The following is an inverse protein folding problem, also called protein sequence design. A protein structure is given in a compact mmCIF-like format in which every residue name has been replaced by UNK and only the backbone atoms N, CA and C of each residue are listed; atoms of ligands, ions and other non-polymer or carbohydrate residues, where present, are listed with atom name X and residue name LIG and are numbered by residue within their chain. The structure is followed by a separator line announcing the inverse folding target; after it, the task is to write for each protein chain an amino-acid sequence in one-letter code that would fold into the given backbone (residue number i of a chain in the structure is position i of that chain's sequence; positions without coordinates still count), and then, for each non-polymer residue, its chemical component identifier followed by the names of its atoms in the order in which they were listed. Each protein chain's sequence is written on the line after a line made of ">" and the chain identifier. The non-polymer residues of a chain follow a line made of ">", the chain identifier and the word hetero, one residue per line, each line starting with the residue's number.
data_IF_614516828671
#
_entry.id   IF_614516828671
#
_cell.length_a   1.000
_cell.length_b   1.000
_cell.length_c   1.000
_cell.angle_alpha   90.00
_cell.angle_beta   90.00
_cell.angle_gamma   90.00
#
_symmetry.space_group_name_H-M   'P 1'
#
loop_
_entity.id
_entity.type
_entity.pdbx_description
1 polymer ?
#
# COMPACT_ATOMS: atom_id res chain seq x y z
N UNK A 1 22.10 33.73 9.44
CA UNK A 1 21.15 33.84 8.05
C UNK A 1 21.24 32.55 8.06
N UNK A 2 20.19 31.66 8.16
CA UNK A 2 20.31 30.51 8.02
C UNK A 2 19.69 30.57 6.44
N UNK A 3 20.15 30.11 5.65
CA UNK A 3 19.64 29.70 4.49
C UNK A 3 18.73 28.74 4.56
N UNK A 4 17.40 28.66 4.30
CA UNK A 4 16.23 27.83 4.50
C UNK A 4 16.81 27.65 3.05
N UNK A 5 16.89 26.26 2.90
CA UNK A 5 17.39 25.55 1.63
C UNK A 5 16.06 24.83 1.61
N UNK A 6 14.72 25.37 0.75
CA UNK A 6 13.45 24.95 0.52
C UNK A 6 13.98 23.54 -0.34
N UNK A 7 13.77 22.56 0.34
CA UNK A 7 14.04 21.53 -0.78
C UNK A 7 13.38 21.08 -1.34
N UNK A 8 13.04 21.64 -2.88
CA UNK A 8 12.15 20.90 -4.13
C UNK A 8 11.87 19.75 -4.75
N UNK A 9 11.81 18.55 -3.70
CA UNK A 9 11.65 17.43 -4.26
C UNK A 9 10.16 16.97 -4.23
N UNK A 10 9.34 17.39 -5.11
CA UNK A 10 8.45 16.79 -5.28
C UNK A 10 8.45 15.77 -6.82
N UNK A 11 9.62 14.98 -6.62
CA UNK A 11 10.54 14.06 -7.26
C UNK A 11 9.72 12.89 -8.54
N UNK A 12 8.30 13.36 -8.91
CA UNK A 12 7.40 13.05 -9.62
C UNK A 12 6.30 13.32 -10.83
N UNK A 13 6.67 14.71 -10.98
CA UNK A 13 5.96 15.53 -12.09
C UNK A 13 6.96 15.63 -12.69
N UNK A 14 7.00 15.62 -14.15
CA UNK A 14 7.74 16.08 -15.60
C UNK A 14 8.09 17.76 -14.96
N UNK A 15 7.06 18.16 -14.65
CA UNK A 15 7.49 19.64 -14.71
C UNK A 15 7.17 20.54 -13.20
N UNK A 16 8.25 21.20 -12.91
CA UNK A 16 8.26 21.50 -11.49
C UNK A 16 7.32 22.24 -10.96
N UNK A 17 6.69 22.52 -9.83
CA UNK A 17 6.05 23.67 -9.11
C UNK A 17 5.89 25.00 -9.77
N UNK A 18 7.15 25.59 -9.87
CA UNK A 18 7.26 27.14 -10.39
C UNK A 18 6.98 26.98 -11.63
N UNK A 19 7.41 25.68 -12.75
CA UNK A 19 6.25 25.83 -14.54
C UNK A 19 5.28 25.80 -13.99
N UNK A 20 4.78 25.08 -13.33
CA UNK A 20 3.27 24.65 -13.77
C UNK A 20 2.28 25.89 -13.16
N UNK A 21 2.92 26.94 -12.25
CA UNK A 21 2.34 27.83 -11.59
C UNK A 21 1.81 28.88 -12.47
N UNK A 22 2.94 29.23 -13.40
CA UNK A 22 3.44 30.23 -13.91
C UNK A 22 2.82 30.14 -15.31
N UNK A 23 2.70 28.83 -15.61
CA UNK A 23 2.30 28.20 -17.13
C UNK A 23 0.16 28.54 -16.84
N UNK A 24 -0.03 28.40 -15.70
CA UNK A 24 -1.19 28.06 -15.37
C UNK A 24 -1.88 29.94 -14.83
N UNK A 25 -0.57 30.97 -14.36
CA UNK A 25 -1.32 32.23 -14.73
C UNK A 25 -1.19 32.98 -16.32
N UNK A 26 -0.20 32.68 -17.02
CA UNK A 26 -0.32 32.92 -18.27
C UNK A 26 -1.89 32.08 -19.19
N UNK A 27 -2.30 31.12 -18.87
CA UNK A 27 -3.37 30.56 -19.09
C UNK A 27 -4.66 31.57 -18.86
N UNK A 28 -4.72 31.67 -17.87
CA UNK A 28 -5.57 32.64 -17.02
C UNK A 28 -5.54 34.08 -17.73
N UNK A 29 -4.35 34.10 -18.17
CA UNK A 29 -4.62 35.74 -18.29
C UNK A 29 -4.79 35.79 -20.04
N UNK A 30 -4.93 35.08 -20.79
CA UNK A 30 -4.55 34.94 -22.20
C UNK A 30 -5.82 35.75 -22.79
N UNK A 31 -6.93 35.91 -22.12
CA UNK A 31 -8.13 36.58 -22.35
C UNK A 31 -8.28 37.68 -22.09
N UNK A 32 -6.99 38.13 -21.01
CA UNK A 32 -6.97 39.93 -21.31
C UNK A 32 -5.92 40.13 -22.20
N UNK A 33 -5.15 39.55 -22.42
CA UNK A 33 -3.56 40.38 -22.79
C UNK A 33 -3.37 39.55 -24.45
N UNK A 34 -4.90 39.37 -24.90
CA UNK A 34 -4.75 38.46 -26.36
C UNK A 34 -3.78 37.60 -26.49
N UNK A 35 -3.27 36.85 -25.79
CA UNK A 35 -2.32 35.67 -26.06
C UNK A 35 -2.69 34.65 -26.70
N UNK A 36 -2.51 34.42 -27.70
CA UNK A 36 -2.67 33.20 -28.48
C UNK A 36 -2.09 31.39 -27.81
N UNK A 37 -2.29 30.51 -28.02
CA UNK A 37 -1.70 28.84 -27.46
C UNK A 37 -0.31 29.24 -27.51
N UNK A 38 -0.19 29.25 -28.72
CA UNK A 38 1.11 29.45 -29.72
C UNK A 38 2.05 30.49 -28.45
N UNK A 39 1.83 31.55 -27.94
CA UNK A 39 2.15 32.43 -27.87
C UNK A 39 2.67 32.21 -26.48
N UNK A 40 1.73 31.14 -25.74
CA UNK A 40 1.85 30.47 -24.69
C UNK A 40 2.96 29.34 -24.62
N UNK A 41 2.81 28.65 -25.62
CA UNK A 41 3.99 27.67 -26.05
C UNK A 41 5.02 27.95 -25.76
N UNK A 42 5.35 29.09 -26.55
CA UNK A 42 6.92 30.07 -27.03
C UNK A 42 7.06 30.22 -25.62
N UNK A 43 6.72 30.98 -24.86
CA UNK A 43 7.44 31.75 -23.85
C UNK A 43 7.39 30.93 -22.48
N UNK A 44 6.91 29.76 -22.61
CA UNK A 44 7.28 28.29 -21.97
C UNK A 44 8.62 28.28 -22.84
N UNK A 45 8.83 27.86 -23.73
CA UNK A 45 10.01 27.43 -24.07
C UNK A 45 11.06 28.11 -23.84
N UNK A 46 10.52 29.68 -24.24
CA UNK A 46 12.13 30.70 -24.03
C UNK A 46 12.35 30.76 -22.22
N UNK A 47 11.24 30.49 -21.95
CA UNK A 47 11.61 30.70 -20.00
C UNK A 47 12.15 29.43 -19.61
N UNK A 48 11.84 28.26 -20.15
CA UNK A 48 12.07 27.02 -18.93
C UNK A 48 13.02 26.28 -19.61
N UNK A 49 13.28 26.38 -21.13
CA UNK A 49 14.18 25.86 -22.30
C UNK A 49 13.45 24.04 -21.99
N UNK A 50 12.35 23.98 -22.00
CA UNK A 50 11.75 22.72 -22.21
C UNK A 50 10.57 22.67 -22.83
N UNK A 51 10.35 21.60 -23.40
CA UNK A 51 9.01 21.38 -24.72
C UNK A 51 7.99 21.48 -23.31
N UNK A 52 6.76 22.80 -24.42
CA UNK A 52 6.05 22.79 -23.19
C UNK A 52 4.74 21.48 -23.25
N UNK A 53 3.82 21.57 -22.36
CA UNK A 53 2.84 21.11 -21.89
C UNK A 53 1.64 21.09 -22.98
N UNK A 54 0.78 19.67 -22.79
CA UNK A 54 -0.47 20.05 -24.04
C UNK A 54 -1.43 20.66 -23.48
N UNK A 55 -2.23 21.20 -24.63
CA UNK A 55 -3.07 22.63 -24.17
C UNK A 55 -4.34 21.54 -22.91
N UNK A 56 -4.56 20.28 -23.24
CA UNK A 56 -5.50 19.96 -21.81
C UNK A 56 -4.84 19.99 -20.19
N UNK A 57 -3.48 19.96 -20.22
CA UNK A 57 -2.51 19.56 -19.04
C UNK A 57 -2.42 21.15 -18.52
N UNK A 58 -2.04 22.30 -19.61
CA UNK A 58 -2.23 23.72 -19.14
C UNK A 58 -3.55 24.16 -18.19
N UNK A 59 -4.33 23.94 -19.58
CA UNK A 59 -5.74 24.05 -18.68
C UNK A 59 -6.28 23.35 -17.63
N UNK A 60 -6.23 22.14 -16.95
CA UNK A 60 -6.30 21.44 -15.59
C UNK A 60 -5.17 22.59 -14.69
N UNK A 61 -3.71 22.81 -14.90
CA UNK A 61 -3.21 23.40 -13.88
C UNK A 61 -3.45 24.88 -13.75
N UNK A 62 -4.50 25.36 -14.52
CA UNK A 62 -5.23 26.81 -14.54
C UNK A 62 -6.00 26.54 -13.41
N UNK A 63 -6.60 25.66 -13.92
CA UNK A 63 -8.14 25.40 -13.03
C UNK A 63 -7.79 24.96 -11.58
N UNK A 64 -6.91 23.89 -11.50
CA UNK A 64 -6.12 23.72 -10.12
C UNK A 64 -5.94 24.82 -9.63
N UNK A 65 -4.85 25.16 -10.26
CA UNK A 65 -4.51 26.65 -9.53
C UNK A 65 -5.38 27.69 -9.11
N UNK A 66 -6.50 28.17 -10.03
CA UNK A 66 -7.44 29.31 -9.72
C UNK A 66 -8.68 28.65 -8.61
N UNK A 67 -9.07 27.68 -8.99
CA UNK A 67 -10.47 26.77 -7.89
C UNK A 67 -9.86 26.44 -6.83
N UNK A 68 -8.90 25.40 -6.61
CA UNK A 68 -8.09 24.67 -5.54
C UNK A 68 -7.10 25.25 -5.07
N UNK A 69 -6.18 26.65 -5.12
CA UNK A 69 -4.84 27.10 -4.44
C UNK A 69 -3.90 26.25 -4.63
N UNK A 70 -4.29 24.87 -5.32
CA UNK A 70 -2.51 24.44 -5.62
C UNK A 70 -2.62 23.52 -6.87
N UNK A 71 -1.43 23.88 -7.41
CA UNK A 71 -1.62 22.95 -8.61
C UNK A 71 -1.17 21.70 -8.82
N UNK A 72 -0.24 21.14 -7.80
CA UNK A 72 0.29 19.72 -7.53
C UNK A 72 -1.14 18.98 -7.85
N UNK A 73 -0.52 17.45 -7.99
CA UNK A 73 -1.63 16.25 -7.53
C UNK A 73 -1.63 16.18 -6.21
N UNK A 74 -2.42 15.78 -5.78
CA UNK A 74 -3.02 15.19 -4.29
C UNK A 74 -2.38 13.97 -4.42
N UNK A 75 -1.75 13.80 -3.13
CA UNK A 75 -1.40 12.25 -3.14
C UNK A 75 -2.73 11.38 -4.09
N UNK A 76 -2.47 10.63 -4.22
CA UNK A 76 -3.71 9.66 -4.27
C UNK A 76 -3.84 9.10 -3.09
N UNK A 77 -4.81 9.01 -2.63
CA UNK A 77 -5.77 8.40 -1.74
C UNK A 77 -5.80 6.71 -2.30
N UNK A 78 -4.94 6.04 -1.71
CA UNK A 78 -5.13 4.37 -2.15
C UNK A 78 -6.41 4.17 -1.65
N UNK A 79 -6.35 2.51 -1.58
CA UNK A 79 -7.61 1.90 -1.21
C UNK A 79 -7.83 2.19 0.11
N UNK A 80 -9.17 2.07 0.15
CA UNK A 80 -9.54 2.52 1.68
C UNK A 80 -9.54 1.12 2.59
N UNK A 81 -8.50 1.49 3.66
CA UNK A 81 -8.59 0.26 4.63
C UNK A 81 -9.99 0.23 5.20
N UNK A 82 -10.40 -0.95 5.15
CA UNK A 82 -11.86 -1.48 5.90
C UNK A 82 -11.49 -1.54 7.13
N UNK A 83 -10.28 -2.40 7.12
CA UNK A 83 -9.49 -2.52 8.70
C UNK A 83 -9.97 -0.82 9.95
N UNK A 84 -10.09 0.04 9.11
CA UNK A 84 -10.15 1.57 9.79
C UNK A 84 -11.45 1.51 10.55
N UNK A 85 -12.28 1.16 10.26
CA UNK A 85 -13.55 0.98 10.43
C UNK A 85 -13.96 0.22 12.10
N UNK A 86 -12.95 -0.55 12.01
CA UNK A 86 -12.59 -1.26 13.48
C UNK A 86 -11.65 -0.70 14.33
N UNK A 87 -11.50 0.42 14.15
CA UNK A 87 -10.47 0.58 15.13
C UNK A 87 -10.70 1.41 16.31
N UNK A 88 -12.21 1.51 16.42
CA UNK A 88 -12.80 2.69 17.63
C UNK A 88 -13.15 1.22 18.64
N UNK A 89 -14.04 0.26 18.02
CA UNK A 89 -13.83 -0.86 18.77
C UNK A 89 -12.99 -1.66 19.04
N UNK A 90 -12.05 -1.98 18.30
CA UNK A 90 -10.35 -2.72 19.44
C UNK A 90 -9.83 -1.58 20.42
N UNK A 91 -9.97 -0.23 20.45
CA UNK A 91 -9.49 0.55 21.11
C UNK A 91 -10.69 0.25 22.42
N UNK A 92 -11.93 0.49 22.44
CA UNK A 92 -12.76 0.35 23.72
C UNK A 92 -12.64 -1.06 24.37
N UNK A 93 -12.78 -2.17 23.04
CA UNK A 93 -12.60 -3.53 23.79
C UNK A 93 -11.22 -3.40 24.82
N UNK A 94 -10.01 -2.79 24.28
CA UNK A 94 -8.68 -3.36 25.44
C UNK A 94 -8.70 -2.19 26.18
N UNK A 95 -9.53 -1.06 26.17
CA UNK A 95 -9.52 -0.28 27.61
C UNK A 95 -10.96 -0.82 28.40
N UNK A 96 -11.97 -1.40 28.19
CA UNK A 96 -12.61 -2.23 28.99
C UNK A 96 -11.95 -3.48 29.66
N UNK A 97 -11.26 -4.14 28.47
CA UNK A 97 -10.82 -5.87 28.80
C UNK A 97 -9.31 -6.02 28.68
N UNK A 98 -8.07 -5.29 29.41
CA UNK A 98 -6.66 -5.36 29.11
C UNK A 98 -6.51 -6.62 28.89
N UNK A 99 -6.61 -7.63 29.48
CA UNK A 99 -6.32 -9.00 29.81
C UNK A 99 -6.46 -9.66 28.82
N UNK A 100 -7.41 -9.58 27.95
CA UNK A 100 -8.04 -10.48 27.33
C UNK A 100 -6.91 -10.92 26.06
N UNK A 101 -6.65 -12.14 25.97
CA UNK A 101 -5.99 -12.43 24.78
C UNK A 101 -6.55 -12.44 23.54
N UNK A 102 -5.65 -12.11 22.52
CA UNK A 102 -5.73 -11.79 21.11
C UNK A 102 -6.78 -12.71 20.23
N UNK A 103 -6.90 -13.94 20.89
CA UNK A 103 -7.50 -15.04 20.48
C UNK A 103 -8.79 -14.79 20.83
N UNK A 104 -9.14 -14.50 22.23
CA UNK A 104 -10.33 -14.16 23.06
C UNK A 104 -11.24 -12.88 22.28
N UNK A 105 -10.33 -11.59 22.05
CA UNK A 105 -10.89 -10.87 21.65
C UNK A 105 -11.15 -10.97 20.08
N UNK A 106 -10.48 -11.66 19.19
CA UNK A 106 -10.51 -11.63 17.59
C UNK A 106 -11.78 -12.91 17.88
N UNK A 107 -12.26 -13.77 18.91
CA UNK A 107 -13.94 -14.25 18.69
C UNK A 107 -14.89 -13.00 18.97
N UNK A 108 -14.70 -12.22 19.98
CA UNK A 108 -16.02 -11.66 20.59
C UNK A 108 -15.78 -10.22 19.63
N UNK A 109 -14.83 -9.79 18.84
CA UNK A 109 -14.96 -8.37 17.61
C UNK A 109 -15.44 -9.21 16.23
N UNK A 110 -15.57 -10.35 16.20
CA UNK A 110 -15.66 -11.01 15.04
C UNK A 110 -14.64 -10.88 14.04
N UNK A 111 -13.80 -10.34 14.34
CA UNK A 111 -12.57 -9.94 13.60
C UNK A 111 -11.08 -10.85 12.71
N UNK A 112 -10.74 -11.03 11.94
CA UNK A 112 -9.55 -12.27 11.96
C UNK A 112 -8.43 -11.65 12.37
N UNK A 113 -7.71 -12.07 13.34
CA UNK A 113 -6.62 -12.01 14.89
C UNK A 113 -5.13 -11.60 13.72
N UNK A 114 -5.19 -11.77 12.59
CA UNK A 114 -4.63 -11.18 11.20
C UNK A 114 -4.97 -9.10 11.56
N UNK A 115 -6.10 -9.12 11.34
CA UNK A 115 -6.84 -7.89 11.35
C UNK A 115 -6.29 -6.58 12.59
N UNK A 116 -6.47 -7.59 13.59
CA UNK A 116 -6.83 -7.49 14.93
C UNK A 116 -5.21 -6.79 15.47
N UNK A 117 -4.15 -7.63 15.24
CA UNK A 117 -3.17 -7.24 15.25
C UNK A 117 -2.62 -5.67 14.27
N UNK A 118 -2.70 -6.13 13.26
CA UNK A 118 -2.31 -4.77 12.25
C UNK A 118 -2.94 -3.88 13.26
N UNK A 119 -4.75 -3.92 13.26
CA UNK A 119 -4.97 -2.52 13.85
C UNK A 119 -4.05 -2.01 15.38
N UNK A 120 -4.28 -3.08 15.89
CA UNK A 120 -3.13 -2.49 17.38
C UNK A 120 -2.08 -2.20 17.58
N UNK A 121 -0.81 -2.94 16.46
CA UNK A 121 0.04 -2.54 16.41
C UNK A 121 0.17 -1.14 15.20
N UNK A 122 -0.48 -1.04 13.80
CA UNK A 122 -0.30 -0.28 13.16
C UNK A 122 -0.94 0.99 13.37
N UNK A 123 -2.44 0.97 13.60
CA UNK A 123 -3.36 2.40 13.74
C UNK A 123 -2.82 2.91 14.72
N UNK A 124 -2.97 2.11 15.94
CA UNK A 124 -3.29 1.73 17.93
C UNK A 124 -1.63 2.34 18.17
N UNK A 125 -0.64 2.08 17.57
CA UNK A 125 1.13 2.08 17.99
C UNK A 125 0.68 1.31 19.18
N UNK A 126 0.00 -0.02 19.99
CA UNK A 126 0.75 -0.26 21.08
C UNK A 126 1.20 -1.54 20.87
N UNK A 127 2.14 -1.50 21.74
CA UNK A 127 2.73 -3.01 22.28
C UNK A 127 2.07 -3.86 22.73
N UNK A 128 1.46 -5.00 21.73
CA UNK A 128 0.66 -5.53 22.34
C UNK A 128 2.08 -7.12 22.35
N UNK A 129 2.43 -7.60 23.66
CA UNK A 129 3.16 -8.50 24.13
C UNK A 129 2.08 -9.60 24.15
N UNK A 130 1.99 -10.65 23.29
CA UNK A 130 1.47 -12.17 23.14
C UNK A 130 2.03 -12.41 24.61
N UNK A 131 0.85 -12.69 25.64
CA UNK A 131 1.06 -14.00 26.45
C UNK A 131 1.33 -15.06 26.17
N UNK A 132 2.39 -15.30 26.13
CA UNK A 132 2.48 -17.32 26.00
C UNK A 132 1.52 -17.99 26.69
N UNK A 133 0.59 -18.25 25.69
CA UNK A 133 -0.19 -19.66 26.38
C UNK A 133 0.72 -20.97 26.63
N UNK A 134 0.82 -20.99 28.18
CA UNK A 134 1.41 -22.36 28.63
C UNK A 134 0.53 -23.59 28.26
N UNK A 135 -0.69 -23.25 27.83
CA UNK A 135 -1.18 -24.48 27.47
C UNK A 135 -1.57 -24.77 25.74
N UNK A 136 -0.21 -25.02 25.29
CA UNK A 136 -0.26 -25.58 24.57
C UNK A 136 0.43 -27.27 24.02
N UNK A 137 -0.66 -28.26 24.72
CA UNK A 137 -0.68 -29.42 24.05
C UNK A 137 -0.85 -29.23 22.59
N UNK A 138 0.20 -30.64 21.92
CA UNK A 138 0.70 -30.20 20.34
C UNK A 138 -0.76 -30.39 19.81
N UNK A 139 -1.84 -29.77 19.53
CA UNK A 139 -2.27 -30.26 18.70
C UNK A 139 -1.93 -30.02 16.69
N UNK A 140 -1.70 -31.48 16.67
CA UNK A 140 -0.82 -31.61 15.51
C UNK A 140 -1.76 -31.30 14.36
N UNK A 141 -1.01 -30.94 13.45
CA UNK A 141 -1.98 -29.52 12.61
C UNK A 141 -1.72 -30.31 11.32
N UNK A 142 -3.09 -30.25 11.03
CA UNK A 142 -3.84 -31.19 10.14
C UNK A 142 -3.16 -30.86 8.74
N UNK A 143 -2.95 -29.31 8.68
CA UNK A 143 -2.07 -29.34 7.15
C UNK A 143 -1.13 -29.61 6.65
N UNK A 144 -0.30 -30.58 7.27
CA UNK A 144 0.98 -31.19 7.00
C UNK A 144 0.86 -32.46 6.90
N UNK A 145 -0.38 -33.26 7.08
CA UNK A 145 -0.23 -34.42 6.46
C UNK A 145 -0.87 -34.73 5.25
N UNK A 146 -1.35 -33.57 4.26
CA UNK A 146 -1.80 -33.86 3.11
C UNK A 146 -0.54 -33.74 2.04
N UNK A 147 0.37 -33.05 2.68
CA UNK A 147 2.17 -33.06 1.94
C UNK A 147 2.72 -34.41 1.97
N UNK A 148 2.68 -35.16 3.24
CA UNK A 148 3.38 -36.40 3.59
C UNK A 148 2.37 -37.64 2.80
N UNK A 149 1.11 -37.66 2.92
CA UNK A 149 0.21 -38.46 1.76
C UNK A 149 0.77 -38.51 0.12
N UNK A 150 1.22 -37.46 0.08
CA UNK A 150 1.80 -37.21 -1.45
C UNK A 150 3.08 -37.87 -1.93
N UNK A 151 4.30 -37.71 -1.09
CA UNK A 151 5.52 -38.11 -0.93
C UNK A 151 5.71 -40.00 -0.87
N UNK A 152 4.71 -40.43 -0.09
CA UNK A 152 4.28 -41.55 0.29
C UNK A 152 3.92 -42.75 -0.58
N UNK A 153 3.24 -42.09 -2.34
CA UNK A 153 2.73 -43.14 -3.23
C UNK A 153 3.94 -43.01 -4.28
N UNK A 154 4.87 -42.40 -3.91
CA UNK A 154 6.08 -42.71 -5.45
C UNK A 154 7.15 -44.12 -4.46
N UNK A 155 7.49 -43.65 -3.06
CA UNK A 155 8.43 -44.82 -2.49
C UNK A 155 7.45 -45.94 -2.22
N UNK A 156 6.89 -46.59 -2.05
CA UNK A 156 5.95 -47.48 -2.05
C UNK A 156 6.15 -48.65 -3.56
N UNK A 157 5.84 -47.50 -4.57
CA UNK A 157 6.46 -48.25 -5.93
C UNK A 157 7.45 -48.83 -6.72
N UNK A 158 8.42 -48.26 -5.59
CA UNK A 158 10.16 -48.30 -5.57
C UNK A 158 9.99 -49.36 -5.04
N UNK A 159 9.79 -49.44 -4.03
CA UNK A 159 9.87 -50.44 -2.64
C UNK A 159 9.47 -51.98 -3.03
N UNK A 160 8.23 -51.50 -3.77
CA UNK A 160 7.73 -53.03 -4.26
C UNK A 160 8.00 -53.73 -5.64
N UNK A 161 8.63 -52.67 -6.73
CA UNK A 161 9.46 -53.29 -7.82
C UNK A 161 10.80 -54.16 -7.20
N UNK A 162 11.61 -53.45 -6.15
CA UNK A 162 12.64 -53.65 -5.37
C UNK A 162 12.20 -55.27 -4.91
N UNK A 163 11.68 -55.55 -4.15
CA UNK A 163 11.29 -56.54 -3.83
C UNK A 163 10.56 -57.74 -4.44
N UNK A 164 10.20 -57.54 -5.93
CA UNK A 164 9.56 -58.73 -6.48
C UNK A 164 10.93 -59.20 -7.25
N UNK A 165 12.13 -58.04 -7.53
CA UNK A 165 12.73 -58.46 -8.50
C UNK A 165 14.26 -59.62 -7.44
N UNK A 166 13.93 -59.54 -6.14
CA UNK A 166 14.56 -60.32 -5.29
C UNK A 166 14.05 -61.82 -4.73
N UNK A 167 12.52 -62.21 -5.08
CA UNK A 167 12.29 -63.48 -5.27
C UNK A 167 12.33 -64.17 -6.48
N UNK A 168 12.88 -63.99 -7.51
CA UNK A 168 13.61 -64.62 -8.63
C UNK A 168 15.00 -65.31 -8.56
N UNK A 169 15.45 -65.49 -7.78
CA UNK A 169 16.42 -66.08 -7.03
C UNK A 169 16.76 -66.28 -5.89
N UNK A 170 15.95 -67.98 -5.64
CA UNK A 170 15.62 -68.75 -4.29
C UNK A 170 14.58 -69.56 -4.96
N UNK A 171 14.62 -70.12 -5.95
CA UNK A 171 13.99 -71.61 -6.72
C UNK A 171 14.74 -71.77 -7.96
#
# INVERSE_FOLDING_TARGET
>A
MNDDEFDDNDSNSKYSHEQKVVAAVWVHEKEYNNQTWKDIHKNFMIRFNMKPPNRSTLLNWEKKLFQLGNVDDKEKSGRPLSRLMHVPYVKASLEESPRLSLRERSKILGLPRTTLLKIIREDLKMEFEPEQDEDEQPSFNKKHALTQLVSGRRERRLWLKKMTKNLQIIL
#
